data_IF_247630822985
#
_entry.id   IF_247630822985
#
_cell.length_a   1.000
_cell.length_b   1.000
_cell.length_c   1.000
_cell.angle_alpha   90.00
_cell.angle_beta   90.00
_cell.angle_gamma   90.00
#
_symmetry.space_group_name_H-M   'P 1'
#
loop_
_entity.id
_entity.type
_entity.pdbx_description
1 polymer ?
#
# COMPACT_ATOMS: atom_id res chain seq x y z
N UNK A 1 24.62 -11.05 1.18
CA UNK A 1 23.84 -11.23 0.20
C UNK A 1 22.60 -11.96 0.81
N UNK A 2 21.55 -11.52 0.59
CA UNK A 2 19.97 -11.82 1.12
C UNK A 2 19.81 -13.17 0.61
N UNK A 3 19.29 -14.03 0.76
CA UNK A 3 18.55 -15.01 0.70
C UNK A 3 17.74 -14.53 -1.17
N UNK A 4 17.52 -13.26 -0.85
CA UNK A 4 16.12 -12.91 -2.00
C UNK A 4 17.37 -12.18 -3.14
N UNK A 5 18.79 -11.85 -3.26
CA UNK A 5 19.44 -11.46 -4.09
C UNK A 5 19.79 -12.59 -5.16
N UNK A 6 18.98 -13.57 -4.98
CA UNK A 6 19.63 -15.45 -5.44
C UNK A 6 18.49 -15.98 -6.52
N UNK A 7 16.92 -15.08 -6.01
CA UNK A 7 15.80 -15.32 -6.81
C UNK A 7 16.19 -14.96 -8.20
N UNK A 8 15.49 -16.20 -9.81
CA UNK A 8 15.72 -15.87 -10.81
C UNK A 8 14.54 -14.17 -11.05
N UNK A 9 14.80 -13.54 -11.99
CA UNK A 9 13.78 -12.87 -12.38
C UNK A 9 12.53 -13.25 -12.70
N UNK A 10 11.41 -12.88 -11.86
CA UNK A 10 10.10 -12.51 -11.87
C UNK A 10 9.43 -12.71 -12.99
N UNK A 11 8.84 -13.53 -13.27
CA UNK A 11 7.45 -13.82 -14.40
C UNK A 11 6.80 -11.96 -14.24
N UNK A 12 7.16 -11.45 -15.61
CA UNK A 12 6.66 -10.76 -16.03
C UNK A 12 4.81 -10.04 -16.06
N UNK A 13 4.41 -12.23 -15.83
CA UNK A 13 3.08 -11.86 -15.92
C UNK A 13 2.10 -11.16 -15.04
N UNK A 14 0.79 -10.93 -15.69
CA UNK A 14 -0.28 -10.46 -14.55
C UNK A 14 -1.53 -11.01 -14.13
N UNK A 15 -1.26 -12.24 -14.96
CA UNK A 15 -3.09 -13.59 -14.98
C UNK A 15 -3.41 -12.92 -16.51
N UNK A 16 -3.40 -11.92 -17.18
CA UNK A 16 -4.03 -11.99 -18.11
C UNK A 16 -2.94 -12.23 -19.99
N UNK A 17 -4.22 -13.52 -20.16
CA UNK A 17 -3.31 -14.40 -21.33
C UNK A 17 -4.04 -13.98 -22.86
N UNK A 18 -3.86 -13.04 -22.96
CA UNK A 18 -4.64 -12.72 -24.52
C UNK A 18 -3.39 -11.56 -25.17
N UNK A 19 -3.26 -12.12 -26.77
CA UNK A 19 -2.18 -12.14 -27.70
C UNK A 19 -3.16 -11.34 -29.27
N UNK A 20 -2.46 -10.08 -28.89
CA UNK A 20 -2.78 -9.27 -29.68
C UNK A 20 -2.64 -9.82 -31.21
N UNK A 21 -3.12 -9.51 -32.06
CA UNK A 21 -3.01 -10.70 -33.71
C UNK A 21 -2.35 -9.51 -34.17
N UNK A 22 -2.16 -8.49 -34.19
CA UNK A 22 -1.11 -7.14 -35.28
C UNK A 22 0.18 -7.48 -34.20
N UNK A 23 0.20 -7.68 -33.27
CA UNK A 23 1.76 -7.12 -32.69
C UNK A 23 2.07 -9.15 -32.24
N UNK A 24 1.51 -9.86 -32.27
CA UNK A 24 1.80 -11.01 -31.94
C UNK A 24 2.10 -10.90 -30.48
N UNK A 25 2.06 -10.07 -29.34
CA UNK A 25 2.42 -9.83 -27.80
C UNK A 25 1.07 -9.80 -27.22
N UNK A 26 1.54 -10.63 -25.38
CA UNK A 26 0.35 -10.24 -25.03
C UNK A 26 0.05 -9.03 -24.73
N UNK A 27 -1.04 -8.45 -24.43
CA UNK A 27 -1.72 -7.44 -23.81
C UNK A 27 -1.90 -7.72 -22.05
N UNK A 28 -0.97 -8.09 -21.72
CA UNK A 28 -1.06 -8.19 -20.25
C UNK A 28 0.64 -7.87 -20.03
N UNK A 29 1.28 -8.93 -20.37
CA UNK A 29 2.98 -8.07 -20.19
C UNK A 29 4.04 -8.37 -21.28
N UNK A 30 3.08 -7.96 -22.51
CA UNK A 30 4.16 -8.12 -23.85
C UNK A 30 5.57 -8.49 -24.31
N UNK A 31 4.80 -10.31 -23.35
CA UNK A 31 5.50 -11.41 -24.21
C UNK A 31 5.08 -11.63 -25.17
N UNK A 32 5.93 -12.34 -26.22
CA UNK A 32 6.18 -13.42 -26.70
C UNK A 32 5.06 -14.51 -26.37
N UNK A 33 3.91 -15.59 -27.52
CA UNK A 33 3.84 -16.93 -27.17
C UNK A 33 5.19 -18.02 -26.54
N UNK A 34 6.25 -17.54 -27.10
CA UNK A 34 7.44 -18.97 -27.73
C UNK A 34 8.10 -18.02 -25.96
N UNK A 35 8.46 -16.71 -25.56
CA UNK A 35 8.54 -16.86 -24.69
C UNK A 35 8.09 -16.79 -23.19
N UNK A 36 6.57 -16.60 -23.04
CA UNK A 36 5.45 -17.39 -22.32
C UNK A 36 5.70 -18.76 -22.29
N UNK A 37 6.06 -19.36 -23.23
CA UNK A 37 5.79 -21.31 -23.10
C UNK A 37 7.34 -21.69 -23.10
N UNK A 38 8.30 -20.80 -23.08
CA UNK A 38 9.87 -20.86 -22.90
C UNK A 38 10.48 -20.91 -21.32
N UNK A 39 9.06 -19.97 -20.43
CA UNK A 39 9.79 -18.89 -19.33
C UNK A 39 10.18 -20.00 -18.11
N UNK A 40 9.64 -21.14 -18.12
CA UNK A 40 9.76 -22.07 -16.66
C UNK A 40 11.21 -22.54 -16.59
N UNK A 41 11.51 -22.81 -18.07
CA UNK A 41 13.13 -23.45 -18.01
C UNK A 41 14.00 -22.28 -18.67
N UNK A 42 13.43 -21.26 -18.87
CA UNK A 42 14.93 -20.07 -19.67
C UNK A 42 15.84 -19.63 -18.20
N UNK A 43 17.05 -19.59 -18.75
CA UNK A 43 18.02 -19.05 -18.01
C UNK A 43 17.75 -17.83 -17.91
N UNK A 44 18.26 -17.20 -16.19
CA UNK A 44 18.19 -15.87 -16.15
C UNK A 44 18.91 -14.74 -17.28
N UNK A 45 19.81 -14.93 -17.91
CA UNK A 45 20.10 -13.91 -18.84
C UNK A 45 19.22 -14.36 -20.32
N UNK A 46 18.31 -15.02 -20.33
CA UNK A 46 16.91 -14.68 -20.96
C UNK A 46 16.38 -14.13 -20.63
N UNK A 47 16.25 -14.36 -19.25
CA UNK A 47 14.62 -13.64 -18.39
C UNK A 47 15.37 -12.10 -18.43
N UNK A 48 16.63 -12.05 -18.21
CA UNK A 48 16.94 -10.84 -17.90
C UNK A 48 16.68 -9.73 -19.83
N UNK A 49 16.91 -10.71 -20.48
CA UNK A 49 17.16 -10.25 -22.17
C UNK A 49 15.78 -9.47 -22.07
N UNK A 50 14.77 -10.51 -21.62
CA UNK A 50 13.16 -10.54 -22.31
C UNK A 50 12.75 -9.17 -21.35
N UNK A 51 13.12 -9.28 -20.14
CA UNK A 51 12.84 -7.97 -19.10
C UNK A 51 13.34 -6.72 -19.62
N UNK A 52 14.17 -6.53 -20.38
CA UNK A 52 14.51 -5.40 -20.89
C UNK A 52 14.16 -4.57 -22.47
N UNK A 53 13.24 -5.57 -23.00
CA UNK A 53 12.62 -5.14 -23.75
C UNK A 53 11.08 -4.88 -23.42
N UNK A 54 10.86 -5.44 -22.39
CA UNK A 54 8.94 -5.17 -22.03
C UNK A 54 8.57 -3.63 -21.65
N UNK A 55 9.41 -2.70 -21.72
CA UNK A 55 9.32 -1.66 -21.40
C UNK A 55 8.86 -0.65 -23.22
N UNK A 56 9.78 -0.86 -23.98
CA UNK A 56 9.17 -0.65 -25.24
C UNK A 56 8.08 -1.34 -25.76
N UNK A 57 7.97 -2.43 -25.49
CA UNK A 57 7.13 -3.68 -26.23
C UNK A 57 5.59 -3.03 -25.73
N UNK A 58 5.53 -2.75 -24.42
CA UNK A 58 4.22 -1.85 -23.76
C UNK A 58 4.20 -0.60 -23.91
N UNK A 59 4.72 0.27 -24.21
CA UNK A 59 4.65 1.51 -24.71
C UNK A 59 4.05 1.38 -26.18
N UNK A 60 4.56 0.37 -27.07
CA UNK A 60 3.91 0.41 -28.43
C UNK A 60 2.07 -0.34 -28.36
N UNK A 61 2.55 -1.53 -27.38
CA UNK A 61 0.90 -1.68 -26.64
C UNK A 61 0.17 -0.86 -26.27
N UNK A 62 0.49 0.35 -25.77
CA UNK A 62 -0.34 1.38 -25.04
C UNK A 62 -0.66 1.14 -23.83
N UNK A 63 -0.24 -0.15 -23.41
CA UNK A 63 -0.44 -0.73 -21.75
C UNK A 63 -0.04 0.66 -20.54
N UNK A 64 -1.24 0.46 -19.91
CA UNK A 64 -1.42 1.27 -18.97
C UNK A 64 -0.70 0.86 -17.40
N UNK A 65 -0.38 -0.15 -17.48
CA UNK A 65 0.07 -0.89 -15.69
C UNK A 65 1.31 -2.13 -16.68
N UNK A 66 2.30 -1.90 -16.36
CA UNK A 66 3.75 -2.61 -16.43
C UNK A 66 3.85 -3.84 -15.16
N UNK A 67 4.07 -4.71 -14.61
CA UNK A 67 4.83 -5.64 -13.82
C UNK A 67 6.15 -4.95 -13.70
N UNK A 68 6.88 -4.65 -12.22
CA UNK A 68 8.41 -4.25 -12.49
C UNK A 68 9.21 -5.75 -11.79
N UNK A 69 10.43 -5.63 -12.27
CA UNK A 69 10.84 -7.02 -12.35
C UNK A 69 11.43 -6.73 -10.48
N UNK A 70 11.28 -6.06 -9.92
CA UNK A 70 11.32 -5.74 -8.01
C UNK A 70 10.79 -6.66 -7.15
N UNK A 71 11.75 -7.17 -6.62
CA UNK A 71 11.18 -8.43 -5.54
C UNK A 71 12.20 -8.13 -4.90
N UNK A 72 11.92 -8.77 -3.40
CA UNK A 72 13.01 -9.03 -2.54
C UNK A 72 13.03 -7.88 -1.61
N UNK A 73 14.98 -7.72 -1.73
CA UNK A 73 15.68 -6.99 -0.96
C UNK A 73 15.42 -5.86 -2.16
N UNK A 74 15.63 -6.02 -3.54
CA UNK A 74 15.40 -4.53 -4.54
C UNK A 74 14.10 -4.18 -4.01
N UNK A 75 13.03 -4.66 -4.13
CA UNK A 75 11.93 -4.40 -4.43
C UNK A 75 12.22 -3.13 -2.40
N UNK A 76 12.40 -3.89 -1.23
CA UNK A 76 12.31 -3.22 -0.47
C UNK A 76 13.63 -2.08 -0.55
N UNK A 77 15.06 -1.92 -1.16
CA UNK A 77 15.59 -0.68 -1.33
C UNK A 77 15.16 -0.01 -2.17
N UNK A 78 14.24 -0.05 -3.74
CA UNK A 78 13.76 0.78 -4.38
C UNK A 78 12.54 1.59 -3.82
N UNK A 79 12.03 1.12 -2.83
CA UNK A 79 10.96 1.78 -1.73
C UNK A 79 11.41 2.56 -0.83
N UNK A 80 12.89 2.17 -0.71
CA UNK A 80 13.43 3.13 0.36
C UNK A 80 13.92 4.07 0.02
N UNK A 81 14.49 3.87 -1.18
CA UNK A 81 15.55 5.15 -2.13
C UNK A 81 14.11 6.09 -2.51
N UNK A 82 13.26 5.68 -2.80
CA UNK A 82 11.75 6.57 -3.50
C UNK A 82 11.35 7.10 -2.51
N UNK A 83 11.15 6.98 -0.90
CA UNK A 83 10.41 7.60 0.24
C UNK A 83 11.87 8.76 1.28
N UNK A 84 12.80 8.00 1.00
CA UNK A 84 14.15 8.46 1.65
C UNK A 84 14.87 9.83 0.82
N UNK A 85 15.14 9.80 -0.36
CA UNK A 85 15.82 10.24 -0.72
C UNK A 85 14.93 10.96 -2.13
N UNK A 86 14.06 10.36 -2.81
CA UNK A 86 13.62 11.04 -4.26
C UNK A 86 12.13 11.93 -3.53
N UNK A 87 11.98 12.21 -2.45
CA UNK A 87 10.80 13.26 -1.93
C UNK A 87 9.92 12.21 -2.46
N UNK A 88 9.44 10.90 -2.72
CA UNK A 88 8.59 10.27 -3.27
C UNK A 88 7.15 10.55 -2.08
N UNK A 89 5.95 10.33 -2.39
CA UNK A 89 4.92 9.75 -1.30
C UNK A 89 4.47 8.78 -1.31
N UNK A 90 4.18 7.75 -0.49
CA UNK A 90 3.34 6.46 -0.31
C UNK A 90 2.17 6.96 0.41
N UNK A 91 1.14 6.34 -0.15
CA UNK A 91 -0.41 6.40 0.33
C UNK A 91 -0.91 4.62 0.40
N UNK A 92 -1.49 4.31 1.80
CA UNK A 92 -1.56 3.11 2.05
C UNK A 92 -2.90 3.48 2.56
N UNK A 93 -4.37 2.40 2.38
CA UNK A 93 -5.36 2.03 2.50
C UNK A 93 -6.54 2.19 1.56
N UNK A 94 -7.55 2.29 1.75
CA UNK A 94 -8.77 2.50 0.29
C UNK A 94 -9.00 3.73 0.23
N UNK A 95 -9.76 3.69 -0.92
CA UNK A 95 -10.26 4.56 -1.21
C UNK A 95 -11.68 5.87 -0.46
N UNK A 96 -10.54 6.79 -0.39
CA UNK A 96 -11.66 7.42 1.02
C UNK A 96 -11.06 7.11 2.38
N UNK A 97 -10.33 6.07 2.82
CA UNK A 97 -9.69 6.08 4.26
C UNK A 97 -8.03 5.41 3.96
N UNK A 98 -7.25 6.57 4.00
CA UNK A 98 -6.25 6.11 3.92
C UNK A 98 -4.91 6.91 4.81
N UNK A 99 -3.36 6.57 4.87
CA UNK A 99 -2.80 7.39 5.81
C UNK A 99 -1.47 7.61 4.09
N UNK A 100 -1.17 8.64 4.21
CA UNK A 100 -0.09 9.40 3.65
C UNK A 100 1.07 9.83 4.25
N UNK A 101 2.37 9.37 3.86
CA UNK A 101 3.75 9.30 4.63
C UNK A 101 4.34 10.10 3.33
N UNK A 102 4.16 11.32 4.06
CA UNK A 102 5.15 12.21 2.83
C UNK A 102 6.57 12.59 3.78
N UNK A 103 7.69 12.71 3.85
CA UNK A 103 8.76 13.28 4.06
C UNK A 103 9.11 14.12 3.75
N UNK A 104 9.12 15.55 4.69
CA UNK A 104 9.44 16.85 4.74
C UNK A 104 10.90 16.92 3.99
N UNK A 105 11.63 17.63 3.23
CA UNK A 105 12.69 18.01 2.72
C UNK A 105 13.99 17.81 4.08
N UNK A 106 13.63 18.45 5.18
CA UNK A 106 14.80 18.05 6.32
C UNK A 106 14.44 17.29 7.35
N UNK A 107 13.07 16.53 7.40
CA UNK A 107 12.66 15.45 8.56
C UNK A 107 13.75 14.57 8.37
N UNK A 108 14.54 14.39 9.74
CA UNK A 108 15.06 13.06 10.17
C UNK A 108 14.15 11.38 9.96
N UNK A 109 15.20 10.61 8.53
CA UNK A 109 14.26 9.88 8.10
C UNK A 109 15.25 8.24 8.55
N UNK A 110 14.77 7.56 9.61
CA UNK A 110 15.44 6.42 9.62
C UNK A 110 15.17 5.37 8.97
N UNK A 111 16.15 4.32 8.24
CA UNK A 111 15.60 3.47 7.05
C UNK A 111 16.66 2.67 7.67
N UNK A 112 15.55 1.33 8.50
CA UNK A 112 16.34 -0.11 8.25
C UNK A 112 15.26 -0.98 7.10
N UNK A 113 16.92 -1.48 6.85
CA UNK A 113 16.40 -3.24 5.88
C UNK A 113 17.31 -4.12 6.38
N UNK A 114 16.06 -4.79 7.43
CA UNK A 114 16.18 -5.92 7.42
C UNK A 114 16.05 -7.33 6.36
N UNK A 115 16.44 -8.73 6.78
CA UNK A 115 16.14 -9.57 6.21
C UNK A 115 14.74 -9.65 5.01
N UNK A 116 14.00 -9.23 5.88
CA UNK A 116 12.53 -10.04 5.67
C UNK A 116 11.57 -8.84 5.42
N UNK A 117 12.17 -7.39 5.64
CA UNK A 117 11.47 -5.92 5.88
C UNK A 117 12.37 -5.00 5.55
N UNK A 118 11.63 -3.57 5.38
CA UNK A 118 12.07 -2.44 5.44
C UNK A 118 11.11 -1.56 6.50
N UNK A 119 11.52 -1.49 7.30
CA UNK A 119 11.37 0.07 8.51
C UNK A 119 11.70 1.10 7.91
N UNK A 120 10.96 2.39 8.03
CA UNK A 120 11.27 3.76 7.77
C UNK A 120 10.72 4.52 8.94
N UNK A 121 11.41 5.17 9.82
CA UNK A 121 10.77 6.41 10.77
C UNK A 121 10.92 7.13 10.82
N UNK A 122 10.03 8.42 11.07
CA UNK A 122 9.95 9.54 10.72
C UNK A 122 9.58 10.12 12.33
N UNK A 123 9.27 11.57 12.94
CA UNK A 123 9.14 11.78 13.75
C UNK A 123 7.90 11.41 14.45
N UNK A 124 6.75 11.74 13.34
CA UNK A 124 5.26 11.85 13.63
C UNK A 124 4.66 10.23 12.62
N UNK A 125 5.44 9.59 12.07
CA UNK A 125 5.02 8.22 11.57
C UNK A 125 6.25 7.38 11.13
N UNK A 126 5.47 5.81 10.79
CA UNK A 126 6.68 4.75 10.79
C UNK A 126 5.95 4.32 9.90
N UNK A 127 6.81 3.35 9.31
CA UNK A 127 6.16 2.30 8.12
C UNK A 127 6.67 1.33 8.21
N UNK A 128 6.19 0.29 7.96
CA UNK A 128 6.89 -1.59 7.83
C UNK A 128 6.38 -2.07 6.64
N UNK A 129 7.59 -2.75 5.46
CA UNK A 129 7.02 -3.19 4.56
C UNK A 129 7.53 -4.51 4.68
N UNK A 130 6.75 -5.80 4.72
CA UNK A 130 7.54 -7.01 4.32
C UNK A 130 7.66 -7.89 2.93
N UNK A 131 8.30 -8.57 2.69
CA UNK A 131 9.30 -8.73 1.31
C UNK A 131 8.69 -9.91 1.34
N UNK A 132 7.40 -10.01 1.06
CA UNK A 132 6.58 -11.50 0.56
C UNK A 132 6.94 -11.33 -1.05
N UNK A 133 6.98 -13.04 -1.09
CA UNK A 133 6.82 -13.41 -2.63
C UNK A 133 6.19 -12.95 -3.56
N UNK A 134 4.92 -13.10 -2.87
CA UNK A 134 3.87 -12.26 -3.50
C UNK A 134 3.25 -11.19 -3.31
N UNK A 135 4.29 -10.19 -3.27
CA UNK A 135 4.53 -8.80 -3.25
C UNK A 135 4.78 -8.29 -4.45
N UNK A 136 3.96 -7.51 -5.58
CA UNK A 136 4.71 -7.19 -6.70
C UNK A 136 4.63 -5.61 -7.00
N UNK A 137 5.48 -5.11 -7.47
CA UNK A 137 5.69 -3.83 -7.96
C UNK A 137 4.87 -3.80 -9.31
N UNK A 138 4.01 -2.82 -9.90
CA UNK A 138 3.51 -2.23 -10.89
C UNK A 138 3.69 -1.04 -11.16
N UNK A 139 4.23 0.17 -12.31
CA UNK A 139 4.55 1.02 -12.81
C UNK A 139 2.85 0.96 -13.55
N UNK A 140 2.47 1.65 -13.11
CA UNK A 140 1.11 2.91 -13.41
C UNK A 140 1.11 4.24 -14.36
N UNK A 141 1.03 4.11 -15.74
CA UNK A 141 0.51 4.76 -16.62
C UNK A 141 -0.87 5.62 -16.18
N UNK A 142 -0.31 7.15 -16.23
CA UNK A 142 -1.30 8.11 -15.83
C UNK A 142 -2.23 9.01 -17.32
N UNK A 143 -2.71 9.39 -17.42
CA UNK A 143 -3.56 10.14 -18.63
C UNK A 143 -2.50 11.30 -18.44
N UNK A 144 -3.18 12.14 -17.01
CA UNK A 144 -2.98 13.27 -16.53
C UNK A 144 -2.05 13.32 -15.17
N UNK A 145 -1.51 12.32 -15.16
CA UNK A 145 -0.58 12.66 -13.68
C UNK A 145 0.70 11.59 -14.18
N UNK A 146 1.95 12.30 -13.39
CA UNK A 146 3.21 11.25 -13.08
C UNK A 146 2.87 10.25 -13.34
N UNK A 147 3.80 9.03 -13.66
CA UNK A 147 3.35 7.36 -13.53
C UNK A 147 3.39 7.36 -11.92
N UNK A 148 3.25 6.36 -11.46
CA UNK A 148 3.08 5.80 -10.30
C UNK A 148 3.81 4.25 -9.76
N UNK A 149 4.20 4.17 -8.48
CA UNK A 149 4.38 2.96 -8.48
C UNK A 149 2.83 1.95 -7.31
N UNK A 150 2.28 0.76 -8.07
CA UNK A 150 1.74 0.25 -7.07
C UNK A 150 1.89 -1.06 -6.47
N UNK A 151 2.61 -0.73 -5.27
CA UNK A 151 2.54 -2.68 -4.90
C UNK A 151 1.16 -3.03 -3.83
N UNK A 152 1.19 -3.94 -4.93
CA UNK A 152 0.18 -5.17 -4.13
C UNK A 152 0.26 -6.22 -4.17
N UNK A 153 -0.67 -7.82 -3.80
CA UNK A 153 -1.10 -8.94 -3.78
C UNK A 153 -1.82 -8.88 -4.42
N UNK A 154 -1.97 -10.66 -5.06
CA UNK A 154 -2.85 -11.21 -5.46
C UNK A 154 -4.07 -11.43 -4.64
N UNK A 155 -5.63 -11.17 -5.22
CA UNK A 155 -6.32 -11.08 -4.04
C UNK A 155 -7.13 -11.98 -3.01
N UNK A 156 -6.42 -13.15 -3.74
CA UNK A 156 -6.52 -14.36 -2.16
C UNK A 156 -5.21 -13.96 -0.99
N UNK A 157 -4.45 -12.75 -0.85
CA UNK A 157 -3.66 -12.61 -0.22
C UNK A 157 -4.33 -11.29 0.91
N UNK A 158 -5.34 -10.97 0.10
CA UNK A 158 -5.95 -9.78 1.04
C UNK A 158 -6.60 -10.53 1.90
N UNK A 159 -7.26 -9.16 2.90
CA UNK A 159 -7.36 -10.00 4.43
C UNK A 159 -8.12 -10.55 4.49
N UNK A 160 -9.31 -11.80 5.12
CA UNK A 160 -10.22 -12.77 5.01
C UNK A 160 -11.56 -11.89 6.09
N UNK A 161 -11.06 -11.31 7.22
CA UNK A 161 -11.93 -10.88 8.33
C UNK A 161 -12.04 -9.40 7.53
N UNK A 162 -13.23 -8.80 7.71
CA UNK A 162 -13.33 -7.66 7.26
C UNK A 162 -14.32 -7.29 7.85
N UNK A 163 -14.20 -6.45 9.18
CA UNK A 163 -14.94 -6.09 10.39
C UNK A 163 -15.88 -4.82 9.60
N UNK A 164 -17.45 -4.89 9.86
CA UNK A 164 -18.09 -3.93 9.28
C UNK A 164 -18.68 -2.99 10.38
N UNK A 165 -18.01 -3.31 11.56
CA UNK A 165 -18.84 -2.07 12.77
C UNK A 165 -17.38 -2.29 13.85
N UNK A 166 -17.33 -0.94 14.91
CA UNK A 166 -15.75 -0.91 15.34
C UNK A 166 -16.10 -2.00 16.29
N UNK A 167 -15.18 -2.54 16.19
CA UNK A 167 -14.50 -4.05 16.93
C UNK A 167 -13.26 -3.51 17.94
N UNK A 168 -13.43 -3.76 18.55
CA UNK A 168 -11.90 -4.11 19.88
C UNK A 168 -10.99 -5.25 19.36
N UNK A 169 -9.83 -5.04 18.87
CA UNK A 169 -8.70 -6.10 17.87
C UNK A 169 -7.28 -6.49 19.36
N UNK A 170 -7.34 -5.79 20.32
CA UNK A 170 -6.73 -6.24 21.64
C UNK A 170 -5.40 -5.30 21.87
N UNK A 171 -4.47 -5.23 22.29
CA UNK A 171 -3.28 -4.59 22.80
C UNK A 171 -2.56 -4.72 21.50
N UNK A 172 -1.94 -3.31 21.21
CA UNK A 172 -1.30 -3.66 19.81
C UNK A 172 0.76 -3.58 20.25
N UNK A 173 1.01 -5.04 19.83
CA UNK A 173 2.08 -5.34 20.42
C UNK A 173 3.30 -5.26 19.21
N UNK A 174 2.82 -4.81 17.77
CA UNK A 174 3.40 -4.60 16.68
C UNK A 174 3.75 -2.95 16.43
N UNK A 175 3.75 -1.77 17.85
CA UNK A 175 3.72 -1.31 17.58
C UNK A 175 5.33 -0.50 17.36
N UNK A 176 5.08 0.21 15.81
CA UNK A 176 6.39 1.07 15.74
C UNK A 176 6.62 2.32 16.18
N UNK A 177 5.90 3.05 16.39
CA UNK A 177 5.72 4.33 17.21
C UNK A 177 5.42 4.18 18.42
N UNK A 178 5.97 5.20 19.41
CA UNK A 178 6.43 5.08 20.98
C UNK A 178 5.36 5.39 21.70
N UNK A 179 4.52 6.23 20.85
CA UNK A 179 3.02 6.77 21.56
C UNK A 179 2.46 5.70 21.94
N UNK A 180 1.79 5.44 22.56
CA UNK A 180 0.40 4.48 23.21
C UNK A 180 1.07 2.71 22.81
N UNK A 181 2.43 2.62 22.73
CA UNK A 181 2.50 1.07 21.94
C UNK A 181 2.35 0.16 23.22
N UNK A 182 2.07 -0.18 23.02
CA UNK A 182 0.67 -1.78 23.82
C UNK A 182 -0.50 -1.08 24.00
N UNK A 183 -0.67 0.02 23.35
CA UNK A 183 -1.96 0.59 23.99
C UNK A 183 -3.29 -0.66 23.55
N UNK A 184 -5.01 -0.18 23.92
CA UNK A 184 -5.60 -0.87 22.84
C UNK A 184 -6.13 -0.32 21.85
N UNK A 185 -6.54 -1.59 20.48
CA UNK A 185 -6.10 -0.98 19.17
C UNK A 185 -8.04 -1.13 18.70
N UNK A 186 -8.39 -0.06 18.14
CA UNK A 186 -9.94 -0.69 17.32
C UNK A 186 -10.27 -0.62 16.03
N UNK A 187 -10.36 -1.65 15.38
CA UNK A 187 -10.97 -1.45 13.99
C UNK A 187 -11.99 0.13 13.76
N UNK A 188 -12.29 0.77 12.60
CA UNK A 188 -13.33 1.55 12.94
C UNK A 188 -14.26 0.95 11.66
N UNK A 189 -14.34 -0.36 11.21
CA UNK A 189 -15.64 -1.16 11.16
C UNK A 189 -15.45 -1.18 8.97
N UNK A 190 -14.77 -0.90 8.46
CA UNK A 190 -14.32 -0.01 7.50
C UNK A 190 -15.26 -1.00 5.89
N UNK A 191 -15.06 -2.45 6.55
CA UNK A 191 -15.56 -3.64 6.07
C UNK A 191 -14.99 -4.34 4.97
N UNK A 192 -13.52 -3.83 4.49
CA UNK A 192 -12.96 -3.67 3.13
C UNK A 192 -11.58 -5.04 3.26
N UNK A 193 -11.29 -5.52 2.70
CA UNK A 193 -10.24 -6.82 2.65
C UNK A 193 -9.12 -6.52 1.71
N UNK A 194 -9.40 -4.80 1.35
CA UNK A 194 -7.76 -4.24 0.83
C UNK A 194 -6.87 -3.72 2.35
N UNK A 195 -7.45 -3.27 2.95
CA UNK A 195 -7.17 -2.33 4.30
C UNK A 195 -7.79 -2.62 5.81
N UNK A 196 -7.36 -2.45 6.52
CA UNK A 196 -8.22 -2.05 7.88
C UNK A 196 -7.18 -0.77 8.26
N UNK A 197 -8.40 -0.10 8.75
CA UNK A 197 -8.08 1.44 9.39
C UNK A 197 -8.32 1.11 10.57
N UNK A 198 -7.37 1.47 11.69
CA UNK A 198 -7.31 1.14 12.84
C UNK A 198 -6.57 2.35 13.72
N UNK A 199 -7.06 2.10 14.88
CA UNK A 199 -6.49 3.31 16.35
C UNK A 199 -5.90 2.64 17.04
N UNK A 200 -4.64 3.37 17.90
CA UNK A 200 -3.95 2.73 19.16
C UNK A 200 -4.39 4.13 19.77
N UNK A 201 -5.12 3.31 21.49
CA UNK A 201 -5.82 4.36 22.21
C UNK A 201 -5.34 4.62 23.36
N UNK A 202 -4.95 5.55 24.40
CA UNK A 202 -4.94 5.59 25.28
C UNK A 202 -5.82 4.91 26.11
N UNK A 203 -5.77 4.97 27.11
CA UNK A 203 -6.76 4.36 28.44
C UNK A 203 -8.56 5.50 28.25
N UNK A 204 -8.44 6.31 28.13
CA UNK A 204 -9.15 7.36 28.26
C UNK A 204 -10.02 7.10 26.67
N UNK A 205 -9.83 7.25 25.75
CA UNK A 205 -9.84 7.04 24.43
C UNK A 205 -10.45 5.43 23.89
N UNK A 206 -9.81 4.19 24.81
CA UNK A 206 -9.98 3.35 24.33
C UNK A 206 -11.20 2.70 25.47
N UNK A 207 -11.29 3.16 26.84
CA UNK A 207 -13.00 2.92 27.17
C UNK A 207 -14.24 3.71 26.86
N UNK A 208 -13.78 4.59 25.94
CA UNK A 208 -14.94 5.44 24.87
C UNK A 208 -15.44 4.56 24.13
N UNK A 209 -14.37 4.02 22.94
CA UNK A 209 -14.26 3.24 21.58
C UNK A 209 -15.36 1.91 21.86
N UNK A 210 -14.44 1.54 23.14
CA UNK A 210 -15.36 0.15 23.81
C UNK A 210 -16.68 0.36 24.32
N UNK A 211 -17.34 1.21 24.39
CA UNK A 211 -18.76 1.64 24.16
C UNK A 211 -20.00 1.69 23.77
N UNK A 212 -19.18 2.29 22.36
CA UNK A 212 -19.77 1.81 21.01
C UNK A 212 -19.28 0.89 20.20
N UNK A 213 -18.56 -0.70 20.57
CA UNK A 213 -17.49 -1.69 20.00
C UNK A 213 -19.34 -1.91 19.17
N UNK A 214 -19.05 -2.77 18.30
CA UNK A 214 -20.42 -3.43 17.33
C UNK A 214 -21.36 -2.55 16.98
N UNK A 215 -21.25 -0.95 16.97
CA UNK A 215 -22.07 -0.30 16.00
C UNK A 215 -21.52 0.07 14.85
N UNK A 216 -21.87 -0.16 13.41
CA UNK A 216 -21.66 0.08 12.28
C UNK A 216 -20.95 1.32 12.16
N UNK A 217 -19.94 1.17 10.88
CA UNK A 217 -19.79 2.58 9.96
C UNK A 217 -20.82 2.68 9.19
N UNK A 218 -20.96 4.30 8.77
CA UNK A 218 -20.05 5.16 9.97
C UNK A 218 -20.92 5.79 11.15
N UNK A 219 -22.03 4.68 11.34
CA UNK A 219 -22.92 5.26 12.64
C UNK A 219 -22.16 6.08 14.23
N UNK A 220 -21.57 4.84 14.36
CA UNK A 220 -20.74 4.92 15.95
C UNK A 220 -19.88 6.73 15.65
N UNK A 221 -19.57 7.24 14.71
CA UNK A 221 -18.77 8.34 14.50
C UNK A 221 -19.78 9.56 14.98
N UNK A 222 -20.98 9.10 15.00
CA UNK A 222 -22.06 9.93 15.61
C UNK A 222 -21.75 10.42 17.50
N UNK A 223 -20.97 9.23 17.93
CA UNK A 223 -20.32 9.18 19.28
C UNK A 223 -19.03 9.47 19.55
N UNK A 224 -18.61 9.00 18.97
CA UNK A 224 -17.14 8.42 18.53
C UNK A 224 -15.75 9.38 18.08
N UNK A 225 -16.13 10.51 16.66
CA UNK A 225 -15.66 11.56 15.90
C UNK A 225 -14.95 12.65 16.28
N UNK A 226 -16.01 13.22 17.65
CA UNK A 226 -15.28 14.02 18.69
C UNK A 226 -14.39 13.59 19.24
N UNK A 227 -14.18 12.58 20.06
CA UNK A 227 -13.29 11.82 21.01
C UNK A 227 -12.24 11.95 19.93
N UNK A 228 -12.22 10.99 19.35
CA UNK A 228 -11.22 10.44 18.21
C UNK A 228 -10.44 11.57 17.53
N UNK A 229 -11.08 12.67 16.91
CA UNK A 229 -10.33 13.97 17.02
C UNK A 229 -9.42 14.38 18.05
N UNK A 230 -10.16 14.78 19.06
CA UNK A 230 -9.65 15.87 19.89
C UNK A 230 -8.26 14.56 20.56
N UNK A 231 -8.57 13.46 20.73
CA UNK A 231 -7.65 12.52 21.02
C UNK A 231 -6.40 12.74 19.84
N UNK A 232 -6.17 12.64 18.94
CA UNK A 232 -5.61 12.27 17.35
C UNK A 232 -5.14 11.08 17.70
N UNK A 233 -5.62 9.88 18.36
CA UNK A 233 -4.49 8.77 18.37
C UNK A 233 -3.63 8.94 17.56
N UNK A 234 -2.54 7.55 17.41
CA UNK A 234 -1.79 7.29 16.53
C UNK A 234 -3.17 6.28 15.48
N UNK A 235 -3.33 6.94 14.01
CA UNK A 235 -3.40 5.62 13.15
C UNK A 235 -3.03 4.87 12.44
N UNK A 236 -3.06 3.63 12.76
CA UNK A 236 -2.85 2.40 12.43
C UNK A 236 -3.44 2.03 10.95
N UNK A 237 -2.59 2.10 9.80
CA UNK A 237 -3.42 1.35 8.55
C UNK A 237 -2.74 0.58 7.69
N UNK A 238 -3.54 -0.49 7.99
CA UNK A 238 -2.62 -1.79 7.56
C UNK A 238 -3.58 -2.28 6.45
N UNK A 239 -2.22 -2.48 5.33
CA UNK A 239 -2.37 -3.44 4.14
C UNK A 239 -1.45 -5.25 4.01
N UNK A 240 -1.97 -5.77 3.09
CA UNK A 240 -1.18 -6.89 2.95
C UNK A 240 0.06 -6.42 2.47
N UNK A 241 1.46 -7.35 3.67
CA UNK A 241 2.24 -6.89 3.38
C UNK A 241 3.17 -5.55 4.34
N UNK A 242 2.01 -4.59 4.54
CA UNK A 242 2.51 -3.68 5.15
C UNK A 242 1.61 -3.13 6.30
N UNK A 243 2.16 -2.01 7.48
CA UNK A 243 1.85 -1.48 8.35
C UNK A 243 2.59 -0.19 8.56
N UNK A 244 1.43 1.02 8.23
CA UNK A 244 1.85 1.85 8.32
C UNK A 244 0.76 3.09 9.81
N UNK A 245 1.65 3.87 10.08
CA UNK A 245 1.85 4.21 11.59
C UNK A 245 1.50 5.84 11.41
N UNK A 246 0.81 6.53 11.66
CA UNK A 246 0.67 8.37 11.80
C UNK A 246 0.09 8.33 12.74
N UNK A 247 0.76 9.35 13.59
CA UNK A 247 0.85 10.36 14.72
C UNK A 247 0.76 12.12 14.66
N UNK A 248 0.38 12.41 13.56
CA UNK A 248 0.06 13.93 12.90
C UNK A 248 -1.13 14.08 13.78
N UNK A 249 -1.28 15.41 13.80
CA UNK A 249 -2.97 16.18 14.65
C UNK A 249 -3.39 15.91 13.86
N UNK A 250 -4.99 15.15 13.79
CA UNK A 250 -6.53 15.36 12.89
C UNK A 250 -6.75 16.72 12.82
N UNK A 251 -6.74 17.18 11.57
CA UNK A 251 -6.94 18.35 11.52
C UNK A 251 -8.85 18.68 11.52
N UNK A 252 -8.83 19.91 11.63
CA UNK A 252 -10.67 20.40 11.92
C UNK A 252 -10.94 20.44 10.48
N UNK A 253 -12.83 19.89 9.93
CA UNK A 253 -12.95 19.17 9.22
C UNK A 253 -13.21 20.30 7.66
N UNK A 254 -13.03 21.64 8.42
CA UNK A 254 -12.48 22.96 7.27
C UNK A 254 -11.02 23.28 7.33
N UNK A 255 -10.35 22.34 7.63
CA UNK A 255 -9.03 22.71 7.29
C UNK A 255 -8.59 21.92 6.38
N UNK A 256 -7.08 22.68 6.03
CA UNK A 256 -6.14 22.01 4.92
C UNK A 256 -5.51 21.01 5.42
N UNK A 257 -5.31 19.86 4.28
CA UNK A 257 -3.75 18.79 4.88
C UNK A 257 -2.86 18.97 5.38
N UNK A 258 -2.42 18.44 6.02
CA UNK A 258 -0.92 18.67 6.33
C UNK A 258 0.09 18.87 5.17
N UNK A 259 1.24 19.34 5.59
CA UNK A 259 1.93 19.30 4.75
C UNK A 259 2.76 17.64 4.71
N UNK A 260 3.13 17.22 6.08
CA UNK A 260 3.50 15.92 6.04
C UNK A 260 2.63 14.90 6.37
N UNK A 261 2.67 13.99 6.97
CA UNK A 261 2.49 12.56 7.79
C UNK A 261 1.50 13.08 8.13
N UNK A 262 -0.16 11.95 7.44
CA UNK A 262 -1.67 12.60 7.60
C UNK A 262 -2.23 11.21 7.34
N UNK A 263 -3.62 11.38 7.10
CA UNK A 263 -4.58 10.39 7.35
C UNK A 263 -5.82 11.32 6.83
N UNK A 264 -6.26 10.04 5.76
CA UNK A 264 -8.05 11.00 5.52
C UNK A 264 -9.01 10.28 6.15
N UNK A 265 -9.91 10.24 6.25
CA UNK A 265 -10.99 9.81 6.80
C UNK A 265 -12.47 10.23 5.91
N UNK A 266 -13.07 9.97 4.85
CA UNK A 266 -13.67 10.72 4.01
C UNK A 266 -15.24 9.60 3.88
N UNK A 267 -16.16 9.53 4.63
CA UNK A 267 -17.02 8.30 4.29
C UNK A 267 -18.03 8.58 2.93
N UNK A 268 -18.02 10.22 2.03
CA UNK A 268 -18.87 9.72 1.27
C UNK A 268 -17.68 8.93 -0.08
N UNK A 269 -16.29 9.39 0.00
CA UNK A 269 -15.52 8.32 -0.85
C UNK A 269 -15.61 6.78 -0.54
N UNK A 270 -15.67 6.27 0.88
CA UNK A 270 -15.87 5.28 1.60
C UNK A 270 -17.35 4.44 1.05
N UNK A 271 -18.25 5.56 1.00
CA UNK A 271 -19.45 4.86 0.27
C UNK A 271 -19.70 4.27 -0.95
N UNK A 272 -18.70 4.87 -1.44
CA UNK A 272 -18.39 4.23 -3.17
C UNK A 272 -18.14 2.67 -3.85
N UNK A 273 -17.79 2.49 -2.29
CA UNK A 273 -17.54 0.67 -2.13
C UNK A 273 -16.02 0.29 -2.91
N UNK A 274 -15.38 1.16 -3.10
CA UNK A 274 -13.91 1.32 -4.36
C UNK A 274 -12.52 1.00 -3.55
N UNK A 275 -11.82 -0.39 -3.61
CA UNK A 275 -10.46 -0.50 -2.70
C UNK A 275 -9.15 0.86 -3.24
N UNK A 276 -9.03 1.25 -4.61
CA UNK A 276 -8.39 2.06 -4.98
C UNK A 276 -9.00 3.30 -5.86
N UNK A 277 -8.10 4.18 -5.66
CA UNK A 277 -9.21 5.89 -6.40
C UNK A 277 -9.14 4.83 -7.74
N UNK A 278 -10.38 5.88 -8.23
CA UNK A 278 -11.07 5.36 -10.19
C UNK A 278 -9.65 5.58 -10.59
N UNK A 279 -8.83 6.86 -10.25
CA UNK A 279 -7.93 6.63 -11.57
C UNK A 279 -6.49 6.03 -11.71
N UNK A 280 -6.68 5.19 -10.55
CA UNK A 280 -5.70 3.50 -10.52
C UNK A 280 -5.89 2.45 -11.21
N UNK A 281 -5.81 2.57 -12.78
CA UNK A 281 -5.96 0.95 -12.96
C UNK A 281 -5.15 -0.17 -12.68
N UNK A 282 -5.84 -0.73 -11.75
CA UNK A 282 -4.94 -1.95 -11.05
C UNK A 282 -5.47 -2.95 -12.31
N UNK A 283 -4.18 -4.55 -11.96
CA UNK A 283 -4.63 -5.23 -12.41
C UNK A 283 -5.97 -6.25 -11.40
N UNK A 284 -7.29 -6.91 -12.83
CA UNK A 284 -8.05 -7.34 -12.07
C UNK A 284 -7.72 -8.37 -10.90
N UNK A 285 -6.66 -9.35 -11.11
CA UNK A 285 -6.54 -9.99 -9.93
C UNK A 285 -6.38 -9.52 -9.01
N UNK A 286 -5.34 -7.84 -8.31
CA UNK A 286 -4.54 -7.83 -7.47
C UNK A 286 -5.70 -6.99 -6.76
N UNK A 287 -4.83 -6.48 -5.51
CA UNK A 287 -5.36 -5.76 -4.33
C UNK A 287 -4.17 -4.69 -3.95
N UNK A 288 -4.05 -3.82 -3.95
CA UNK A 288 -2.98 -2.51 -3.29
C UNK A 288 -2.77 -2.64 -1.98
N UNK A 289 -1.53 -2.99 -1.80
CA UNK A 289 -0.75 -2.85 -0.76
C UNK A 289 -0.57 -1.38 -0.56
N UNK A 290 -0.06 -0.63 -1.61
CA UNK A 290 0.33 0.74 -1.59
C UNK A 290 0.47 1.63 -2.51
N UNK A 291 0.89 2.93 -2.75
CA UNK A 291 0.66 3.42 -3.84
C UNK A 291 2.39 4.29 -3.75
N UNK A 292 2.68 4.44 -4.30
CA UNK A 292 4.06 5.38 -4.46
C UNK A 292 3.87 6.17 -5.90
N UNK A 293 3.89 8.12 -5.29
CA UNK A 293 3.46 8.55 -6.28
C UNK A 293 5.23 9.38 -5.71
N UNK A 294 5.60 9.84 -7.13
CA UNK A 294 6.77 10.62 -7.30
C UNK A 294 6.23 12.12 -6.57
N UNK A 295 7.48 12.74 -6.07
CA UNK A 295 7.56 14.35 -5.69
C UNK A 295 6.75 14.98 -6.99
N UNK A 296 6.41 15.66 -6.36
CA UNK A 296 5.96 17.14 -7.16
C UNK A 296 6.15 18.13 -7.50
#
# INVERSE_FOLDING_TARGET
MSRIDRLPPASPCVARCVIDETSQLCTGCARSLDEIAGWGSASDDFRSAVWAELPARASRLGLKTRRLSWQGDTLLAETARRLSDEGARLIAGIWGASGELVRLPDAPCEVQIGEDALTLTLPDAALRLDSARYLTAFEIDRPDAPALIALAVPVGRAFRDRPAALTALGQDEAALLSRNAGGMRFDLGLGRRAARFTVRCDDALAATLARATGTNWPDHLSRTGLPLRDASPVRVIETPCLRLEIDAAIPMPDGTSPSGPHTHLLPDHIAQGLDTPPTVPMPAGYVATALILPAS
#
